data_IF_303889275087
#
_entry.id   IF_303889275087
#
_cell.length_a   1.000
_cell.length_b   1.000
_cell.length_c   1.000
_cell.angle_alpha   90.00
_cell.angle_beta   90.00
_cell.angle_gamma   90.00
#
_symmetry.space_group_name_H-M   'P 1'
#
loop_
_entity.id
_entity.type
_entity.pdbx_description
1 polymer ?
#
# COMPACT_ATOMS: atom_id res chain seq x y z
N UNK A 1 -26.52 -11.15 0.43
CA UNK A 1 -25.25 -11.39 -0.39
C UNK A 1 -24.32 -10.75 0.39
N UNK A 2 -23.13 -11.75 0.99
CA UNK A 2 -21.81 -10.71 1.47
C UNK A 2 -21.26 -9.72 0.16
N UNK A 3 -21.14 -8.76 0.14
CA UNK A 3 -20.46 -7.72 -0.96
C UNK A 3 -19.02 -8.11 -0.92
N UNK A 4 -18.25 -8.72 -1.47
CA UNK A 4 -16.94 -8.52 -1.27
C UNK A 4 -15.59 -7.66 -1.27
N UNK A 5 -16.44 -7.14 -1.40
CA UNK A 5 -15.87 -5.09 -1.40
C UNK A 5 -16.31 -4.80 -0.46
N UNK A 6 -17.40 -5.12 0.68
CA UNK A 6 -17.14 -4.06 1.73
C UNK A 6 -16.33 -4.52 2.99
N UNK A 7 -15.28 -5.58 2.94
CA UNK A 7 -14.04 -5.72 3.36
C UNK A 7 -13.19 -4.64 2.73
N UNK A 8 -13.12 -4.12 1.85
CA UNK A 8 -12.01 -3.64 0.88
C UNK A 8 -12.91 -2.33 0.93
N UNK A 9 -13.09 -1.39 2.34
CA UNK A 9 -13.38 -0.01 2.59
C UNK A 9 -11.78 0.16 2.63
N UNK A 10 -11.71 1.42 1.46
CA UNK A 10 -10.71 2.06 0.36
C UNK A 10 -10.40 3.24 1.88
N UNK A 11 -10.39 2.84 3.00
CA UNK A 11 -10.26 3.50 4.54
C UNK A 11 -8.39 3.63 4.69
N UNK A 12 -7.99 2.96 3.89
CA UNK A 12 -6.45 3.35 4.25
C UNK A 12 -5.96 3.57 2.55
N UNK A 13 -5.04 4.64 2.52
CA UNK A 13 -3.95 5.09 1.47
C UNK A 13 -3.61 4.33 0.73
N UNK A 14 -2.80 3.10 1.66
CA UNK A 14 -1.22 2.44 1.21
C UNK A 14 -2.28 1.30 0.50
N UNK A 15 -3.55 0.67 0.93
CA UNK A 15 -4.28 -0.47 -0.17
C UNK A 15 -4.80 -0.13 -1.36
N UNK A 16 -5.15 1.40 -1.53
CA UNK A 16 -5.95 2.14 -2.92
C UNK A 16 -4.18 1.58 -3.46
N UNK A 17 -3.17 2.57 -2.91
CA UNK A 17 -1.75 2.50 -4.03
C UNK A 17 -1.25 1.11 -3.89
N UNK A 18 -1.36 -0.21 -3.74
CA UNK A 18 -1.53 -1.17 -3.55
C UNK A 18 -1.77 -1.37 -5.14
N UNK A 19 -2.90 -1.59 -5.10
CA UNK A 19 -3.60 -1.64 -6.41
C UNK A 19 -3.80 -1.16 -7.37
N UNK A 20 -3.48 0.77 -7.45
CA UNK A 20 -3.19 1.45 -8.64
C UNK A 20 -1.94 1.24 -8.81
N UNK A 21 -0.14 0.72 -8.29
CA UNK A 21 0.63 0.20 -8.26
C UNK A 21 0.56 -0.80 -8.86
N UNK A 22 -0.59 -2.05 -8.51
CA UNK A 22 -0.02 -3.52 -9.60
C UNK A 22 -1.07 -3.58 -10.47
N UNK A 23 -1.74 -2.32 -10.56
CA UNK A 23 -2.46 -2.30 -12.46
C UNK A 23 -1.61 -1.58 -13.60
N UNK A 24 -0.28 -0.62 -12.82
CA UNK A 24 0.18 -0.02 -13.64
C UNK A 24 1.13 -0.87 -13.97
N UNK A 25 2.29 -1.26 -12.96
CA UNK A 25 2.73 -2.59 -13.37
C UNK A 25 2.52 -3.29 -14.11
N UNK A 26 1.24 -4.54 -13.92
CA UNK A 26 0.65 -5.19 -15.29
C UNK A 26 0.57 -4.61 -16.71
N UNK A 27 0.08 -3.50 -16.15
CA UNK A 27 -0.02 -2.85 -17.96
C UNK A 27 0.73 -2.31 -18.62
N UNK A 28 1.81 -1.95 -17.95
CA UNK A 28 3.29 -1.39 -18.25
C UNK A 28 4.05 -2.98 -18.98
N UNK A 29 4.01 -3.79 -17.83
CA UNK A 29 4.56 -5.56 -18.48
C UNK A 29 3.85 -5.97 -19.31
N UNK A 30 2.46 -5.86 -19.87
CA UNK A 30 1.67 -6.62 -20.66
C UNK A 30 1.85 -5.73 -22.16
N UNK A 31 2.36 -4.33 -22.13
CA UNK A 31 2.55 -3.20 -23.53
C UNK A 31 1.59 -2.51 -23.58
N UNK A 32 0.38 -2.51 -23.05
CA UNK A 32 -0.62 -1.85 -22.82
C UNK A 32 -0.50 -0.25 -22.72
N UNK A 33 1.00 0.18 -22.19
CA UNK A 33 1.08 1.58 -22.03
C UNK A 33 2.64 1.64 -22.85
N UNK A 34 2.70 1.79 -23.96
CA UNK A 34 3.65 2.09 -24.64
C UNK A 34 4.87 3.08 -25.19
N UNK A 35 3.65 4.61 -24.57
CA UNK A 35 3.91 5.82 -24.69
C UNK A 35 4.92 6.06 -23.00
N UNK A 36 5.18 5.11 -22.09
CA UNK A 36 5.91 5.23 -20.61
C UNK A 36 7.21 4.71 -21.00
N UNK A 37 7.64 5.36 -20.10
CA UNK A 37 9.56 4.58 -20.06
C UNK A 37 8.87 3.53 -19.49
N UNK A 38 9.15 2.20 -20.35
CA UNK A 38 8.58 0.87 -19.60
C UNK A 38 9.76 0.57 -18.34
N UNK A 39 10.86 0.48 -18.48
CA UNK A 39 11.67 0.62 -17.15
C UNK A 39 11.62 1.21 -16.30
N UNK A 40 11.73 2.71 -16.37
CA UNK A 40 11.25 3.77 -14.93
C UNK A 40 9.91 3.42 -14.52
N UNK A 41 8.62 2.90 -15.25
CA UNK A 41 7.50 2.77 -14.98
C UNK A 41 6.90 1.28 -14.46
N UNK A 42 8.27 0.20 -14.66
CA UNK A 42 7.87 -0.65 -14.15
C UNK A 42 9.03 -0.53 -12.55
N UNK A 43 9.73 -0.40 -12.34
CA UNK A 43 10.79 0.50 -11.21
C UNK A 43 9.94 1.11 -10.17
N UNK A 44 9.17 2.08 -10.89
CA UNK A 44 8.35 2.79 -9.89
C UNK A 44 7.36 2.22 -9.37
N UNK A 45 5.87 1.50 -10.14
CA UNK A 45 5.58 0.58 -9.89
C UNK A 45 5.65 -0.97 -9.28
N UNK A 46 6.80 -1.28 -9.15
CA UNK A 46 7.03 -2.48 -8.15
C UNK A 46 7.54 -1.81 -6.72
N UNK A 47 8.20 -0.56 -7.06
CA UNK A 47 8.55 0.39 -5.75
C UNK A 47 7.33 0.48 -5.11
N UNK A 48 6.58 1.07 -5.37
CA UNK A 48 5.18 1.69 -4.77
C UNK A 48 4.16 0.42 -4.65
N UNK A 49 4.45 -0.83 -4.65
CA UNK A 49 3.90 -1.78 -4.35
C UNK A 49 4.83 -2.40 -2.85
N UNK A 50 5.76 -2.59 -3.09
CA UNK A 50 6.65 -3.14 -1.85
C UNK A 50 6.87 -1.73 -0.81
N UNK A 51 6.70 -0.34 -0.75
CA UNK A 51 6.50 0.31 -0.11
C UNK A 51 5.20 0.62 0.58
N UNK A 52 3.85 0.54 -0.06
CA UNK A 52 2.45 0.19 0.60
C UNK A 52 2.14 -1.14 1.44
N UNK A 53 2.76 -2.37 0.94
CA UNK A 53 3.07 -3.20 1.47
C UNK A 53 3.55 -3.40 3.08
N UNK A 54 4.74 -2.45 3.08
CA UNK A 54 5.72 -1.87 4.22
C UNK A 54 4.50 -1.23 5.28
N UNK A 55 3.85 -0.14 4.92
CA UNK A 55 3.43 0.56 5.27
C UNK A 55 1.68 -0.38 6.00
N UNK A 56 1.54 -1.15 4.53
CA UNK A 56 0.69 -2.29 5.73
C UNK A 56 0.43 -2.93 6.98
N UNK A 57 2.16 -3.36 6.63
CA UNK A 57 2.45 -4.28 7.88
C UNK A 57 2.94 -3.31 9.45
N UNK A 58 3.20 -2.40 8.71
CA UNK A 58 3.80 -1.44 9.86
C UNK A 58 2.33 -0.80 10.80
N UNK A 59 1.24 -0.65 10.06
CA UNK A 59 -0.23 -0.09 10.70
C UNK A 59 -1.07 -0.94 10.48
N UNK A 60 -0.78 -2.06 11.56
CA UNK A 60 -2.27 -3.03 11.81
C UNK A 60 -3.55 -2.31 12.17
N UNK A 61 -4.28 -2.84 11.82
CA UNK A 61 -5.76 -2.32 12.08
C UNK A 61 -5.71 -2.86 13.84
N UNK A 62 -6.38 -2.31 14.87
CA UNK A 62 -6.64 -2.22 15.96
C UNK A 62 -8.04 -1.84 16.18
N UNK A 63 -8.56 -2.21 17.10
CA UNK A 63 -10.26 -2.58 17.68
C UNK A 63 -9.87 -2.48 18.95
N UNK A 64 -10.59 -1.44 19.56
CA UNK A 64 -10.48 -1.02 20.79
C UNK A 64 -11.72 -1.32 21.47
N UNK A 65 -12.44 -2.08 22.60
CA UNK A 65 -13.37 -1.87 22.90
C UNK A 65 -13.18 -1.24 24.46
N UNK A 66 -14.27 -0.37 24.75
CA UNK A 66 -13.69 0.63 25.96
C UNK A 66 -15.38 0.60 26.30
N UNK A 67 -15.09 0.23 27.32
CA UNK A 67 -16.92 0.77 28.44
C UNK A 67 -16.85 1.94 29.07
N UNK A 68 -17.39 3.10 28.70
CA UNK A 68 -17.60 4.39 29.10
C UNK A 68 -19.19 4.87 29.56
N UNK A 69 -19.69 5.02 30.73
CA UNK A 69 -20.62 5.23 30.97
C UNK A 69 -21.77 4.50 31.38
N UNK A 70 -21.18 2.57 30.94
CA UNK A 70 -21.92 1.51 31.18
C UNK A 70 -22.32 0.90 29.81
N UNK A 71 -21.90 1.76 28.77
CA UNK A 71 -22.18 1.67 27.40
C UNK A 71 -20.63 1.26 26.87
N UNK A 72 -21.03 -0.13 25.79
CA UNK A 72 -19.36 -0.92 25.39
C UNK A 72 -19.85 0.02 23.69
N UNK A 73 -18.33 0.92 23.80
CA UNK A 73 -18.13 1.80 22.54
C UNK A 73 -17.01 0.92 21.87
N UNK A 74 -17.19 0.63 20.41
CA UNK A 74 -16.26 0.03 19.47
C UNK A 74 -16.09 0.97 18.93
N UNK A 75 -14.38 1.14 19.18
CA UNK A 75 -13.53 2.07 18.10
C UNK A 75 -12.39 1.22 17.21
N UNK A 76 -12.35 1.78 16.05
CA UNK A 76 -11.48 1.16 14.84
C UNK A 76 -10.75 2.10 14.77
N UNK A 77 -9.26 1.55 14.43
CA UNK A 77 -8.07 3.02 14.63
C UNK A 77 -7.22 2.20 13.34
N UNK A 78 -5.71 2.88 13.61
CA UNK A 78 -5.02 2.81 13.19
C UNK A 78 -3.60 2.92 13.87
N UNK A 79 -2.66 1.85 14.52
CA UNK A 79 -1.37 2.23 15.11
C UNK A 79 -0.58 1.89 14.92
N UNK A 80 0.17 2.95 14.84
CA UNK A 80 1.87 2.38 14.02
C UNK A 80 2.10 1.82 15.19
N UNK A 81 2.75 0.32 15.07
CA UNK A 81 3.46 -0.93 15.30
C UNK A 81 4.66 -0.74 14.12
N UNK A 82 5.76 -0.72 15.08
CA UNK A 82 7.52 -1.13 14.06
C UNK A 82 7.43 -2.39 14.33
N UNK A 83 7.52 -2.52 12.25
CA UNK A 83 7.87 -4.19 11.85
C UNK A 83 8.99 -4.00 11.28
N UNK A 84 10.22 -4.86 11.73
CA UNK A 84 11.16 -4.67 10.96
C UNK A 84 11.11 -4.85 9.60
N UNK A 85 10.11 -6.26 9.41
CA UNK A 85 9.92 -6.66 7.96
C UNK A 85 9.28 -5.62 7.23
N UNK A 86 8.43 -4.86 8.01
CA UNK A 86 7.62 -3.71 7.18
C UNK A 86 8.40 -2.71 7.02
N UNK A 87 9.63 -2.28 7.55
CA UNK A 87 10.29 -0.96 7.53
C UNK A 87 11.04 -1.67 6.50
N UNK A 88 12.07 -3.07 6.33
CA UNK A 88 12.71 -3.31 5.42
C UNK A 88 11.81 -2.94 3.98
N UNK A 89 10.72 -3.14 3.57
CA UNK A 89 9.68 -3.29 2.88
C UNK A 89 9.88 -1.97 1.90
N UNK A 90 9.28 -1.05 2.80
CA UNK A 90 9.39 0.46 3.12
C UNK A 90 10.58 0.93 2.07
N UNK A 91 11.91 0.35 2.44
CA UNK A 91 12.84 1.17 2.43
C UNK A 91 13.84 0.25 1.08
N UNK A 92 12.96 -1.04 0.69
CA UNK A 92 13.38 -1.69 -0.76
C UNK A 92 12.38 -0.88 -1.47
N UNK A 93 11.31 -0.38 -1.33
CA UNK A 93 9.81 0.39 -2.14
C UNK A 93 10.97 1.85 -2.56
N UNK A 94 11.15 2.53 -1.80
CA UNK A 94 11.45 4.13 -1.69
C UNK A 94 13.13 3.52 -2.71
N UNK A 95 13.67 2.70 -2.58
CA UNK A 95 14.91 2.51 -3.02
C UNK A 95 14.59 2.42 -4.46
N UNK A 96 13.70 1.23 -5.05
CA UNK A 96 12.88 1.06 -6.56
C UNK A 96 12.73 2.03 -6.92
N UNK A 97 11.62 3.18 -6.21
CA UNK A 97 10.96 4.42 -6.87
C UNK A 97 12.45 5.08 -7.24
N UNK A 98 13.00 5.38 -6.21
CA UNK A 98 14.33 6.26 -6.82
C UNK A 98 14.77 6.37 -7.50
N UNK A 99 15.67 4.64 -7.99
CA UNK A 99 16.06 3.67 -9.51
C UNK A 99 15.34 3.95 -10.98
N UNK A 100 13.94 4.02 -10.22
CA UNK A 100 12.84 4.74 -11.76
C UNK A 100 12.85 5.87 -11.91
N UNK A 101 12.85 6.94 -10.90
CA UNK A 101 12.90 8.17 -10.78
C UNK A 101 14.34 8.78 -11.72
N UNK A 102 15.11 8.25 -11.69
CA UNK A 102 16.47 8.87 -11.49
C UNK A 102 16.92 9.22 -13.56
N UNK A 103 16.53 8.47 -14.18
CA UNK A 103 16.41 8.20 -15.50
C UNK A 103 15.13 9.05 -16.27
N UNK A 104 14.76 9.82 -15.73
CA UNK A 104 13.96 11.12 -15.59
C UNK A 104 13.78 12.25 -15.50
N UNK A 105 15.23 12.43 -14.58
CA UNK A 105 15.95 13.63 -14.28
C UNK A 105 16.80 13.84 -15.51
#
# INVERSE_FOLDING_TARGET
MSNPLSNLQLDVWYKVLIVICTIVFLSTAGGLLPKLPTNSALLISLGGVFFCCGEWKNHPRYTIIEEAMGQRFMGHGFKRSFSITGTMLCLIGAYLIYKGIMPLL
#
